data_IF_682705759063
#
_entry.id   IF_682705759063
#
_cell.length_a   1.000
_cell.length_b   1.000
_cell.length_c   1.000
_cell.angle_alpha   90.00
_cell.angle_beta   90.00
_cell.angle_gamma   90.00
#
_symmetry.space_group_name_H-M   'P 1'
#
loop_
_entity.id
_entity.type
_entity.pdbx_description
1 polymer ?
#
# COMPACT_ATOMS: atom_id res chain seq x y z
N UNK A 1 -16.96 -9.38 -7.41
CA UNK A 1 -16.40 -8.86 -8.27
C UNK A 1 -15.14 -8.47 -7.52
N UNK A 2 -15.59 -7.55 -6.10
CA UNK A 2 -14.47 -6.95 -5.39
C UNK A 2 -13.42 -8.25 -5.16
N UNK A 3 -13.55 -9.23 -5.06
CA UNK A 3 -13.03 -10.13 -4.25
C UNK A 3 -11.76 -10.13 -5.63
N UNK A 4 -11.82 -10.18 -6.83
CA UNK A 4 -10.87 -10.36 -8.50
C UNK A 4 -10.08 -9.42 -8.32
N UNK A 5 -10.10 -7.64 -7.91
CA UNK A 5 -9.87 -6.72 -7.79
C UNK A 5 -8.87 -6.83 -6.85
N UNK A 6 -9.19 -7.44 -5.16
CA UNK A 6 -8.75 -7.85 -4.21
C UNK A 6 -6.96 -8.39 -4.64
N UNK A 7 -7.65 -9.91 -5.44
CA UNK A 7 -6.58 -10.76 -5.74
C UNK A 7 -5.65 -10.09 -6.84
N UNK A 8 -6.36 -9.37 -7.70
CA UNK A 8 -5.46 -8.49 -8.92
C UNK A 8 -4.39 -7.88 -8.00
N UNK A 9 -5.04 -7.15 -7.11
CA UNK A 9 -3.92 -5.62 -6.48
C UNK A 9 -3.04 -6.47 -5.53
N UNK A 10 -3.29 -8.04 -4.81
CA UNK A 10 -1.94 -8.26 -4.30
C UNK A 10 -1.14 -9.49 -5.00
N UNK A 11 -1.39 -9.65 -6.34
CA UNK A 11 -0.87 -9.88 -7.63
C UNK A 11 0.54 -8.70 -7.88
N UNK A 12 0.04 -7.70 -7.91
CA UNK A 12 0.57 -6.79 -8.61
C UNK A 12 1.48 -5.77 -7.76
N UNK A 13 1.13 -6.01 -6.32
CA UNK A 13 2.31 -6.18 -5.12
C UNK A 13 3.29 -6.44 -4.73
N UNK A 14 3.13 -8.27 -5.14
CA UNK A 14 4.01 -9.08 -5.32
C UNK A 14 5.14 -8.68 -5.86
N UNK A 15 4.71 -8.18 -7.50
CA UNK A 15 5.41 -7.99 -8.68
C UNK A 15 6.42 -6.50 -8.71
N UNK A 16 5.52 -6.05 -7.47
CA UNK A 16 6.57 -4.56 -7.19
C UNK A 16 7.19 -4.40 -6.05
N UNK A 17 7.00 -5.77 -5.10
CA UNK A 17 8.52 -5.72 -4.13
C UNK A 17 9.34 -6.18 -5.26
N UNK A 18 9.41 -7.38 -6.15
CA UNK A 18 10.63 -8.13 -6.29
C UNK A 18 11.31 -7.08 -7.45
N UNK A 19 10.10 -6.55 -8.03
CA UNK A 19 10.60 -5.40 -9.30
C UNK A 19 11.52 -4.19 -8.53
N UNK A 20 11.04 -3.36 -7.54
CA UNK A 20 11.51 -2.60 -6.22
C UNK A 20 12.99 -3.56 -5.58
N UNK A 21 12.93 -4.45 -5.35
CA UNK A 21 14.09 -5.14 -5.13
C UNK A 21 15.56 -5.05 -5.56
N UNK A 22 15.18 -5.23 -7.12
CA UNK A 22 15.75 -5.58 -8.54
C UNK A 22 16.30 -3.89 -8.70
N UNK A 23 15.83 -3.15 -8.87
CA UNK A 23 15.88 -1.68 -9.49
C UNK A 23 16.76 -1.37 -7.77
N UNK A 24 16.53 -1.07 -6.83
CA UNK A 24 16.80 -0.54 -5.52
C UNK A 24 18.59 -0.86 -5.01
N UNK A 25 19.01 -2.20 -5.76
CA UNK A 25 20.33 -2.37 -5.34
C UNK A 25 21.35 -1.67 -4.99
N UNK A 26 21.51 -0.56 -6.79
CA UNK A 26 22.40 0.04 -6.03
C UNK A 26 22.34 1.49 -6.60
N UNK A 27 20.64 1.84 -6.13
CA UNK A 27 20.18 3.49 -6.35
C UNK A 27 19.61 3.72 -4.83
N UNK A 28 20.22 4.89 -4.52
CA UNK A 28 19.50 5.64 -3.34
C UNK A 28 17.75 5.36 -3.18
N UNK A 29 17.45 5.22 -2.40
CA UNK A 29 16.16 5.19 -1.91
C UNK A 29 15.26 6.20 -2.21
N UNK A 30 15.29 7.39 -2.02
CA UNK A 30 14.80 8.84 -2.01
C UNK A 30 14.38 8.65 -3.67
N UNK A 31 15.60 8.40 -4.41
CA UNK A 31 15.72 8.43 -6.01
C UNK A 31 14.36 7.73 -6.64
N UNK A 32 14.73 6.38 -5.96
CA UNK A 32 14.02 5.31 -6.08
C UNK A 32 12.45 5.28 -5.97
N UNK A 33 12.51 5.60 -4.79
CA UNK A 33 10.60 6.34 -4.40
C UNK A 33 9.97 7.38 -5.22
N UNK A 34 11.03 8.24 -5.99
CA UNK A 34 10.73 9.66 -6.32
C UNK A 34 10.58 9.26 -8.16
N UNK A 35 11.63 8.08 -8.68
CA UNK A 35 11.36 7.97 -10.16
C UNK A 35 10.12 7.32 -10.32
N UNK A 36 9.75 5.79 -8.96
CA UNK A 36 8.70 5.06 -8.96
C UNK A 36 6.90 6.17 -8.67
N UNK A 37 7.51 6.92 -8.28
CA UNK A 37 5.87 7.80 -8.15
C UNK A 37 5.86 8.66 -9.35
N UNK A 38 6.56 9.35 -9.81
CA UNK A 38 6.26 9.87 -10.70
C UNK A 38 6.07 8.78 -12.10
N UNK A 39 6.57 7.49 -12.15
CA UNK A 39 5.81 6.57 -13.25
C UNK A 39 4.71 5.94 -12.74
N UNK A 40 3.79 6.28 -11.22
CA UNK A 40 2.82 6.02 -10.87
C UNK A 40 1.65 7.18 -11.00
N UNK A 41 2.45 8.49 -11.22
CA UNK A 41 1.35 9.77 -11.25
C UNK A 41 0.99 9.74 -12.90
N UNK A 42 1.70 9.30 -13.56
CA UNK A 42 1.75 9.27 -14.93
C UNK A 42 1.16 8.36 -15.35
N UNK A 43 1.02 7.30 -14.83
CA UNK A 43 0.14 6.57 -15.57
C UNK A 43 -1.50 6.25 -14.46
N UNK A 44 -1.82 6.81 -13.45
CA UNK A 44 -2.51 7.49 -13.05
C UNK A 44 -3.59 8.64 -13.72
N UNK A 45 -2.49 9.65 -14.25
CA UNK A 45 -3.51 10.51 -15.33
C UNK A 45 -3.81 10.32 -16.59
N UNK A 46 -2.79 8.97 -17.12
CA UNK A 46 -3.66 8.66 -17.97
C UNK A 46 -4.67 7.82 -17.93
N UNK A 47 -5.14 7.19 -16.56
CA UNK A 47 -6.26 6.03 -16.69
C UNK A 47 -7.34 7.27 -16.70
N UNK A 48 -7.10 8.37 -15.72
CA UNK A 48 -8.29 8.79 -16.13
C UNK A 48 -8.52 9.62 -17.28
N UNK A 49 -8.08 10.34 -17.86
CA UNK A 49 -8.31 10.41 -19.71
C UNK A 49 -8.75 9.81 -20.09
N UNK A 50 -8.40 8.49 -19.92
CA UNK A 50 -9.30 7.13 -20.69
C UNK A 50 -10.52 6.76 -20.29
N UNK A 51 -10.45 6.99 -18.82
CA UNK A 51 -11.79 6.83 -18.32
C UNK A 51 -13.07 7.76 -18.85
N UNK A 52 -12.56 9.15 -18.54
CA UNK A 52 -12.97 10.59 -19.14
C UNK A 52 -14.22 11.09 -17.71
N UNK A 53 -13.26 10.67 -16.23
CA UNK A 53 -13.55 10.76 -15.53
C UNK A 53 -13.30 12.48 -15.23
N UNK A 54 -12.31 13.38 -15.57
CA UNK A 54 -11.93 14.67 -15.49
C UNK A 54 -12.47 15.44 -15.20
N UNK A 55 -13.79 15.76 -15.67
CA UNK A 55 -15.02 16.69 -14.93
C UNK A 55 -15.42 16.21 -13.28
N UNK A 56 -15.15 14.97 -13.07
CA UNK A 56 -15.35 14.87 -11.74
C UNK A 56 -14.68 15.60 -10.63
N UNK A 57 -13.18 15.86 -11.13
CA UNK A 57 -12.11 16.43 -10.67
C UNK A 57 -12.71 17.80 -10.00
N UNK A 58 -13.52 18.74 -10.53
CA UNK A 58 -14.24 20.03 -10.25
C UNK A 58 -15.35 19.97 -8.76
N UNK A 59 -16.09 18.64 -8.92
CA UNK A 59 -16.98 18.28 -8.14
C UNK A 59 -16.63 17.50 -6.92
N UNK A 60 -14.97 17.43 -6.40
CA UNK A 60 -14.39 17.17 -5.27
C UNK A 60 -14.72 18.43 -4.44
N UNK A 61 -15.35 18.05 -3.48
CA UNK A 61 -15.35 18.90 -2.14
C UNK A 61 -13.64 19.14 -1.25
N UNK A 62 -13.66 20.11 -0.76
CA UNK A 62 -12.56 20.41 0.08
C UNK A 62 -12.13 19.66 0.78
N UNK A 63 -13.31 18.81 1.58
CA UNK A 63 -12.76 17.63 2.85
C UNK A 63 -12.24 16.48 2.25
N UNK A 64 -12.90 15.93 1.33
CA UNK A 64 -12.42 15.04 0.57
C UNK A 64 -10.98 14.91 -0.16
N UNK A 65 -10.69 16.27 -0.48
CA UNK A 65 -9.19 16.48 -1.31
C UNK A 65 -8.71 16.90 -0.07
N UNK A 66 -8.74 16.76 1.09
CA UNK A 66 -7.74 17.09 2.55
C UNK A 66 -7.67 15.55 2.92
N UNK A 67 -8.59 14.62 3.12
CA UNK A 67 -8.10 13.25 3.00
C UNK A 67 -7.25 12.61 2.20
N UNK A 68 -7.27 13.31 1.07
CA UNK A 68 -7.10 12.43 0.05
C UNK A 68 -5.46 12.95 -0.40
N UNK A 69 -5.39 13.95 0.20
CA UNK A 69 -3.58 14.70 0.78
C UNK A 69 -2.93 14.05 1.76
N UNK A 70 -3.84 14.15 2.46
CA UNK A 70 -3.45 13.39 4.26
C UNK A 70 -3.00 11.57 3.59
N UNK A 71 -3.70 10.86 2.65
CA UNK A 71 -3.47 10.00 2.13
C UNK A 71 -2.22 9.72 1.41
N UNK A 72 -2.29 10.52 0.54
CA UNK A 72 -0.68 10.21 -0.25
C UNK A 72 0.28 10.51 0.52
N UNK A 73 0.52 11.32 1.33
CA UNK A 73 1.31 12.15 2.12
C UNK A 73 1.93 10.78 3.11
N UNK A 74 0.58 10.51 3.43
CA UNK A 74 1.06 8.55 4.27
C UNK A 74 1.83 7.64 3.45
N UNK A 75 1.26 7.08 2.39
CA UNK A 75 1.82 6.74 1.48
C UNK A 75 2.85 6.98 0.73
N UNK A 76 3.71 8.05 0.42
CA UNK A 76 4.78 8.67 0.56
C UNK A 76 6.34 8.10 1.51
N UNK A 77 5.53 9.07 2.52
CA UNK A 77 6.03 8.36 3.88
C UNK A 77 5.99 6.76 4.32
N UNK A 78 5.48 5.98 4.03
CA UNK A 78 5.41 4.92 4.57
C UNK A 78 6.44 3.65 3.37
N UNK A 79 6.23 4.00 1.60
CA UNK A 79 7.18 4.06 0.54
C UNK A 79 8.56 4.21 1.12
N UNK A 80 9.21 5.20 1.47
CA UNK A 80 10.24 5.70 1.55
C UNK A 80 10.91 4.77 3.01
N UNK A 81 9.95 4.90 3.84
CA UNK A 81 10.36 3.57 4.78
C UNK A 81 10.59 2.30 4.36
N UNK A 82 9.60 1.91 3.47
CA UNK A 82 9.79 0.61 2.58
C UNK A 82 10.87 0.13 1.92
N UNK A 83 11.05 1.31 0.89
CA UNK A 83 12.11 0.88 0.25
C UNK A 83 13.94 0.84 0.82
N UNK A 84 13.81 1.96 1.62
CA UNK A 84 15.11 1.87 2.92
C UNK A 84 14.81 0.41 3.37
N UNK A 85 13.77 -0.05 3.82
CA UNK A 85 13.83 -1.49 4.70
C UNK A 85 14.44 -2.28 3.09
N UNK A 86 13.69 -2.84 2.07
CA UNK A 86 14.52 -3.24 1.02
C UNK A 86 15.68 -2.82 0.63
N UNK A 87 16.28 -1.95 0.92
CA UNK A 87 17.91 -2.14 0.34
C UNK A 87 18.97 -3.10 1.21
N UNK A 88 18.38 -2.99 2.52
CA UNK A 88 19.01 -3.67 3.36
C UNK A 88 18.84 -5.21 4.44
N UNK A 89 17.32 -5.57 4.05
CA UNK A 89 16.62 -6.09 4.55
C UNK A 89 16.31 -7.25 3.10
N UNK A 90 15.95 -9.18 3.77
CA UNK A 90 15.21 -9.56 2.88
C UNK A 90 13.89 -9.27 2.12
N UNK A 91 13.70 -9.06 1.05
CA UNK A 91 12.12 -8.75 0.72
C UNK A 91 11.07 -9.85 1.08
N UNK A 92 11.83 -11.26 1.23
CA UNK A 92 10.49 -11.88 2.19
C UNK A 92 10.13 -11.98 3.44
N UNK A 93 10.86 -11.40 3.90
CA UNK A 93 10.92 -10.84 5.34
C UNK A 93 10.00 -9.28 5.44
N UNK A 94 10.31 -8.28 4.84
CA UNK A 94 10.21 -7.02 4.58
C UNK A 94 8.50 -7.19 4.39
N UNK A 95 8.38 -7.28 3.25
CA UNK A 95 7.00 -7.88 2.93
C UNK A 95 5.93 -8.21 3.63
N UNK A 96 6.13 -9.80 4.19
CA UNK A 96 5.58 -9.80 5.53
C UNK A 96 4.93 -8.80 6.10
N UNK A 97 6.36 -8.56 6.96
CA UNK A 97 5.92 -6.90 8.24
C UNK A 97 5.75 -6.03 7.13
N UNK A 98 5.75 -5.47 6.44
CA UNK A 98 4.39 -3.87 5.84
C UNK A 98 3.05 -4.96 6.05
N UNK A 99 2.73 -6.27 5.46
CA UNK A 99 1.37 -6.47 5.51
C UNK A 99 0.57 -6.77 7.10
N UNK A 100 1.71 -5.89 8.27
CA UNK A 100 1.03 -6.00 9.55
C UNK A 100 0.16 -4.63 9.98
N UNK A 101 0.52 -3.89 8.39
CA UNK A 101 -0.32 -2.44 8.48
C UNK A 101 -1.96 -2.79 8.43
N UNK A 102 -2.15 -3.97 8.25
CA UNK A 102 -3.50 -4.59 8.11
C UNK A 102 -4.36 -4.29 9.61
N UNK A 103 -3.21 -4.71 10.73
CA UNK A 103 -3.78 -3.86 12.10
C UNK A 103 -3.79 -2.95 12.28
N UNK A 104 -3.02 -1.93 11.71
CA UNK A 104 -3.44 -0.22 12.20
C UNK A 104 -4.74 -0.25 11.67
N UNK A 105 -5.21 -1.05 10.29
CA UNK A 105 -6.28 -0.62 9.48
C UNK A 105 -7.68 -1.20 10.40
N UNK A 106 -7.48 -2.06 10.55
CA UNK A 106 -8.56 -2.59 11.26
C UNK A 106 -8.96 -1.65 13.02
N UNK A 107 -7.89 -2.06 13.31
CA UNK A 107 -8.23 -0.58 14.34
C UNK A 107 -8.97 0.42 14.41
N UNK A 108 -8.09 1.01 13.04
CA UNK A 108 -9.12 2.24 12.66
C UNK A 108 -10.63 1.72 11.95
N UNK A 109 -10.90 0.86 11.41
CA UNK A 109 -12.03 0.53 10.87
C UNK A 109 -13.12 0.41 12.10
N UNK A 110 -12.52 -0.78 13.12
CA UNK A 110 -13.39 -0.55 14.28
C UNK A 110 -13.65 0.82 14.91
N UNK A 111 -13.01 1.69 15.34
CA UNK A 111 -13.18 3.16 15.84
C UNK A 111 -13.64 4.26 15.19
N UNK A 112 -13.57 4.18 13.93
CA UNK A 112 -13.97 4.95 12.48
C UNK A 112 -15.23 4.41 12.15
N UNK A 113 -15.46 3.34 11.70
CA UNK A 113 -16.33 2.95 11.41
C UNK A 113 -17.52 2.02 11.66
N UNK A 114 -16.80 1.63 13.15
CA UNK A 114 -17.78 0.65 14.12
C UNK A 114 -17.71 -0.72 13.26
N UNK A 115 -16.71 -0.73 12.24
CA UNK A 115 -17.33 -2.43 11.40
C UNK A 115 -16.44 -3.48 12.78
N UNK A 116 -17.40 -4.27 12.89
CA UNK A 116 -17.40 -5.89 13.73
C UNK A 116 -16.45 -6.32 12.95
N UNK A 117 -15.76 -6.55 13.57
CA UNK A 117 -14.76 -8.19 13.47
C UNK A 117 -15.65 -9.40 13.53
N UNK A 118 -16.05 -10.02 12.78
CA UNK A 118 -16.32 -11.47 12.78
C UNK A 118 -15.08 -12.28 13.26
N UNK A 119 -15.28 -13.53 14.42
CA UNK A 119 -14.80 -14.36 15.07
C UNK A 119 -13.64 -14.90 13.41
N UNK A 120 -14.35 -15.25 12.70
CA UNK A 120 -13.40 -16.00 11.85
C UNK A 120 -12.18 -14.78 11.30
N UNK A 121 -12.64 -13.30 10.95
CA UNK A 121 -11.97 -12.47 10.66
C UNK A 121 -10.88 -12.40 11.59
N UNK A 122 -10.92 -12.59 12.84
CA UNK A 122 -9.91 -12.30 14.03
C UNK A 122 -8.80 -13.18 14.17
N UNK A 123 -9.64 -14.34 13.50
CA UNK A 123 -8.28 -15.89 13.72
C UNK A 123 -7.48 -15.90 12.56
N UNK A 124 -8.21 -15.64 11.14
CA UNK A 124 -7.14 -15.15 9.81
C UNK A 124 -6.10 -14.15 10.33
N UNK A 125 -6.47 -13.34 11.00
CA UNK A 125 -5.61 -11.67 11.63
C UNK A 125 -4.91 -12.30 12.48
N UNK A 126 -5.09 -12.73 13.74
CA UNK A 126 -4.23 -13.55 14.51
C UNK A 126 -2.80 -14.76 13.32
N UNK A 127 -3.52 -15.41 12.68
CA UNK A 127 -2.34 -16.32 11.91
C UNK A 127 -1.59 -15.24 11.02
N UNK A 128 -2.14 -14.62 10.62
CA UNK A 128 -1.16 -13.61 9.54
C UNK A 128 0.09 -12.69 10.62
N UNK A 129 -0.73 -12.59 11.59
CA UNK A 129 0.05 -11.73 12.90
C UNK A 129 1.70 -12.72 13.31
N UNK A 130 1.05 -13.84 13.66
CA UNK A 130 1.92 -14.86 14.17
C UNK A 130 3.08 -15.53 13.04
N UNK A 131 2.39 -15.77 12.05
CA UNK A 131 3.01 -16.28 11.03
C UNK A 131 4.40 -14.89 10.59
N UNK A 132 3.83 -13.92 10.49
CA UNK A 132 4.90 -12.83 10.21
C UNK A 132 5.74 -12.50 11.05
N UNK A 133 5.71 -12.79 12.38
CA UNK A 133 6.38 -12.58 13.82
C UNK A 133 7.12 -14.09 13.20
N UNK A 134 6.74 -15.15 13.22
CA UNK A 134 7.69 -16.34 13.39
C UNK A 134 8.62 -15.78 12.11
N UNK A 135 8.43 -15.03 10.87
CA UNK A 135 9.96 -14.85 9.95
C UNK A 135 10.80 -14.06 10.43
N UNK A 136 11.00 -13.46 11.77
CA UNK A 136 11.35 -12.98 12.38
C UNK A 136 12.82 -13.60 12.97
N UNK A 137 12.56 -14.60 13.52
CA UNK A 137 13.16 -15.61 14.39
C UNK A 137 13.89 -16.46 13.42
#
# INVERSE_FOLDING_TARGET
MWILFAFGSALFAGLTAILAKCGIRNTDSNVATALRTGVVLVFSWLMLFMVGAQSEIRDISAKVLIFLILSGLSTGISWLCYYRALQTGLASVIVPIDKLSILVTIAFSYSVFHEKLSLKSGTGLLLIVVGTLALLI
#
